data_IF_783180106420
#
_entry.id   IF_783180106420
#
_cell.length_a   1.000
_cell.length_b   1.000
_cell.length_c   1.000
_cell.angle_alpha   90.00
_cell.angle_beta   90.00
_cell.angle_gamma   90.00
#
_symmetry.space_group_name_H-M   'P 1'
#
loop_
_entity.id
_entity.type
_entity.pdbx_description
1 polymer ?
#
# COMPACT_ATOMS: atom_id res chain seq x y z
N UNK A 1 -12.29 -15.37 1.11
CA UNK A 1 -11.10 -14.89 1.29
C UNK A 1 -10.69 -14.44 0.63
N UNK A 2 -10.04 -13.09 0.40
CA UNK A 2 -9.34 -13.15 -0.74
C UNK A 2 -8.04 -13.19 -0.37
N UNK A 3 -7.31 -13.53 -1.77
CA UNK A 3 -5.71 -13.29 -1.62
C UNK A 3 -5.09 -12.12 -2.23
N UNK A 4 -3.38 -11.70 -1.40
CA UNK A 4 -3.14 -10.45 -1.37
C UNK A 4 -1.73 -10.70 -2.13
N UNK A 5 -1.88 -10.10 -3.57
CA UNK A 5 -0.40 -10.19 -4.42
C UNK A 5 0.10 -8.62 -4.59
N UNK A 6 1.53 -8.61 -4.51
CA UNK A 6 2.20 -7.30 -4.98
C UNK A 6 2.66 -7.47 -6.17
N UNK A 7 2.27 -6.79 -6.79
CA UNK A 7 3.18 -6.50 -8.17
C UNK A 7 3.92 -5.98 -8.18
N UNK A 8 5.53 -6.74 -9.41
CA UNK A 8 6.20 -5.93 -9.36
C UNK A 8 6.96 -4.67 -9.53
N UNK A 9 5.53 -3.59 -9.49
CA UNK A 9 6.18 -2.70 -8.79
C UNK A 9 5.85 -2.07 -7.77
N UNK A 10 5.16 -2.59 -6.81
CA UNK A 10 4.37 -2.40 -5.91
C UNK A 10 5.75 -2.96 -4.64
N UNK A 11 6.29 -3.61 -5.10
CA UNK A 11 7.69 -4.37 -4.39
C UNK A 11 8.44 -3.60 -4.34
N UNK A 12 8.63 -2.62 -6.00
CA UNK A 12 10.13 -2.15 -5.87
C UNK A 12 9.69 -1.03 -5.26
N UNK A 13 7.88 -0.18 -4.91
CA UNK A 13 7.77 0.72 -4.29
C UNK A 13 8.25 0.59 -2.33
N UNK A 14 7.84 -0.45 -2.29
CA UNK A 14 8.17 -1.00 -0.70
C UNK A 14 9.77 -0.72 -0.81
N UNK A 15 10.51 -1.42 -1.48
CA UNK A 15 11.83 -1.27 -1.11
C UNK A 15 12.37 0.44 -1.24
N UNK A 16 11.66 0.93 -2.17
CA UNK A 16 11.99 2.14 -2.44
C UNK A 16 12.42 2.97 -1.10
N UNK A 17 10.83 2.91 -0.23
CA UNK A 17 10.38 3.77 0.77
C UNK A 17 10.86 3.14 1.85
N UNK A 18 11.70 1.66 1.83
CA UNK A 18 11.98 1.29 3.11
C UNK A 18 13.69 1.96 3.41
N UNK A 19 13.90 1.97 2.08
CA UNK A 19 15.46 2.45 1.87
C UNK A 19 15.95 3.57 2.25
N UNK A 20 14.67 5.00 1.55
CA UNK A 20 14.57 5.99 2.03
C UNK A 20 14.60 6.27 3.59
N UNK A 21 13.87 5.58 4.39
CA UNK A 21 13.47 5.90 5.73
C UNK A 21 14.59 5.10 6.62
N UNK A 22 15.72 4.00 6.11
CA UNK A 22 16.76 3.76 6.55
C UNK A 22 17.81 3.71 6.63
N UNK A 23 17.88 5.13 5.86
CA UNK A 23 19.16 6.51 5.56
C UNK A 23 18.86 6.87 6.96
N UNK A 24 17.71 7.15 7.61
CA UNK A 24 17.41 8.22 8.36
C UNK A 24 17.59 7.12 9.97
N UNK A 25 16.74 6.14 10.31
CA UNK A 25 16.19 5.12 11.08
C UNK A 25 15.66 4.02 10.40
N UNK A 26 16.41 2.96 10.88
CA UNK A 26 16.38 1.91 10.85
C UNK A 26 14.79 1.19 11.09
N UNK A 27 15.02 1.35 12.44
CA UNK A 27 13.68 1.01 13.43
C UNK A 27 12.42 1.97 12.90
N UNK A 28 12.36 3.19 12.31
CA UNK A 28 11.33 3.91 11.89
C UNK A 28 11.12 2.75 10.55
N UNK A 29 12.09 2.61 9.88
CA UNK A 29 12.31 1.51 8.51
C UNK A 29 11.28 0.36 8.92
N UNK A 30 11.02 -0.02 9.49
CA UNK A 30 10.61 -1.22 9.95
C UNK A 30 9.41 -1.05 10.34
N UNK A 31 9.00 -0.28 11.45
CA UNK A 31 7.51 0.10 11.69
C UNK A 31 7.37 0.09 10.40
N UNK A 32 7.23 1.21 9.42
CA UNK A 32 6.87 1.91 8.65
C UNK A 32 6.12 0.24 7.42
N UNK A 33 7.19 -0.20 7.32
CA UNK A 33 7.21 -1.88 6.25
C UNK A 33 5.87 -2.50 7.04
N UNK A 34 6.15 -2.45 8.53
CA UNK A 34 4.80 -3.56 9.30
C UNK A 34 3.83 -2.75 8.99
N UNK A 35 3.45 -1.47 9.22
CA UNK A 35 1.97 -0.77 9.19
C UNK A 35 1.98 -1.08 7.71
N UNK A 36 2.59 -1.02 6.37
CA UNK A 36 1.89 -0.68 5.49
C UNK A 36 1.54 -2.31 5.25
N UNK A 37 2.17 -3.29 5.65
CA UNK A 37 1.84 -4.97 4.94
C UNK A 37 0.45 -5.20 6.15
N UNK A 38 0.70 -4.79 7.18
CA UNK A 38 -0.77 -5.12 8.15
C UNK A 38 -1.28 -4.49 7.79
N UNK A 39 -1.89 -3.25 7.23
CA UNK A 39 -2.72 -2.36 6.84
C UNK A 39 -3.47 -3.46 5.07
N UNK A 40 -2.75 -3.47 4.40
CA UNK A 40 -2.90 -4.10 3.13
C UNK A 40 -3.35 -5.89 3.50
N UNK A 41 -2.75 -6.36 4.47
CA UNK A 41 -3.59 -7.98 5.13
C UNK A 41 -4.43 -7.56 5.49
N UNK A 42 -5.25 -6.90 5.79
CA UNK A 42 -6.64 -6.19 6.17
C UNK A 42 -7.69 -6.98 4.59
N UNK A 43 -6.92 -6.71 3.44
CA UNK A 43 -7.84 -6.63 2.45
C UNK A 43 -8.12 -7.89 2.03
N UNK A 44 -7.34 -9.17 2.92
CA UNK A 44 -7.75 -10.17 2.96
C UNK A 44 -9.31 -10.73 3.03
N UNK A 45 -9.48 -10.04 3.88
CA UNK A 45 -11.38 -9.68 4.48
C UNK A 45 -12.01 -8.96 3.80
N UNK A 46 -11.28 -8.11 3.94
CA UNK A 46 -12.45 -6.95 3.62
C UNK A 46 -11.32 -6.36 1.57
N UNK A 47 -12.17 -6.58 0.98
CA UNK A 47 -10.96 -6.19 -0.24
C UNK A 47 -12.19 -4.95 -0.68
N UNK A 48 -13.02 -4.71 -0.29
CA UNK A 48 -13.52 -3.60 -0.59
C UNK A 48 -13.51 -1.81 0.24
N UNK A 49 -12.66 -2.43 1.23
CA UNK A 49 -12.36 -1.66 2.28
C UNK A 49 -12.37 -0.28 1.96
N UNK A 50 -11.33 0.13 0.83
CA UNK A 50 -10.76 1.55 0.24
C UNK A 50 -12.10 1.53 -0.42
N UNK A 51 -11.81 3.44 -1.36
CA UNK A 51 -12.61 3.49 -1.97
C UNK A 51 -12.12 3.64 -3.14
N UNK A 52 -12.53 3.66 -4.34
CA UNK A 52 -12.48 3.77 -5.62
C UNK A 52 -11.86 5.26 -6.07
N UNK A 53 -10.41 5.33 -6.83
CA UNK A 53 -10.09 6.28 -7.25
C UNK A 53 -10.77 7.26 -8.73
N UNK A 54 -11.15 8.74 -8.11
CA UNK A 54 -12.08 9.12 -9.11
C UNK A 54 -11.52 8.79 -10.88
N UNK A 55 -12.29 8.74 -11.56
CA UNK A 55 -11.92 8.72 -13.02
C UNK A 55 -12.29 7.52 -13.78
N UNK A 56 -13.86 6.78 -12.83
CA UNK A 56 -14.11 5.48 -13.69
C UNK A 56 -13.11 4.41 -13.36
N UNK A 57 -12.19 4.76 -12.49
CA UNK A 57 -11.17 3.27 -12.93
C UNK A 57 -11.68 2.33 -11.81
N UNK A 58 -11.24 1.34 -11.83
CA UNK A 58 -11.37 0.17 -11.00
C UNK A 58 -10.43 0.22 -9.82
N UNK A 59 -9.40 0.97 -9.75
CA UNK A 59 -8.02 0.82 -8.76
C UNK A 59 -9.03 1.67 -7.52
N UNK A 60 -8.23 1.34 -6.40
CA UNK A 60 -8.77 1.83 -5.11
C UNK A 60 -7.80 2.28 -4.07
N UNK A 61 -7.67 2.87 -3.96
CA UNK A 61 -6.48 3.81 -2.42
C UNK A 61 -6.75 3.39 -1.15
N UNK A 62 -6.17 2.64 -0.66
CA UNK A 62 -5.71 2.37 0.70
C UNK A 62 -5.30 3.12 1.34
N UNK A 63 -5.67 3.89 2.36
CA UNK A 63 -4.98 4.73 3.32
C UNK A 63 -3.99 4.19 4.49
N UNK A 64 -3.03 4.34 5.02
CA UNK A 64 -2.01 3.79 5.69
C UNK A 64 -1.81 4.45 6.52
N UNK A 65 -1.53 4.71 7.94
CA UNK A 65 -1.34 5.63 9.26
C UNK A 65 -0.03 5.58 9.34
N UNK A 66 0.64 6.25 9.04
CA UNK A 66 2.32 6.32 9.76
C UNK A 66 3.06 7.94 9.76
N UNK A 67 3.51 8.43 10.78
CA UNK A 67 4.13 9.67 11.15
C UNK A 67 2.86 10.40 10.55
N UNK A 68 3.75 11.75 9.95
CA UNK A 68 2.50 13.01 9.46
C UNK A 68 1.84 12.53 8.26
N UNK A 69 2.40 11.98 7.44
CA UNK A 69 1.46 11.99 5.88
C UNK A 69 0.87 10.51 5.69
N UNK A 70 1.98 9.42 6.25
CA UNK A 70 1.16 8.01 5.75
C UNK A 70 1.46 7.36 4.73
N UNK A 71 0.90 6.58 4.26
CA UNK A 71 1.27 6.06 2.84
C UNK A 71 -0.43 5.65 2.33
N UNK A 72 -0.28 5.42 0.93
CA UNK A 72 -1.25 5.21 0.34
C UNK A 72 -0.63 3.57 -0.86
N UNK A 73 -1.62 2.67 -0.50
CA UNK A 73 -1.55 1.46 -1.54
C UNK A 73 -2.30 1.64 -2.50
N UNK A 74 -2.65 1.96 -3.65
CA UNK A 74 -3.85 1.24 -4.81
C UNK A 74 -3.76 0.04 -4.91
N UNK A 75 -4.75 -0.44 -5.11
CA UNK A 75 -5.02 -2.19 -5.62
C UNK A 75 -6.23 -2.19 -6.71
N UNK A 76 -6.09 -2.76 -7.18
CA UNK A 76 -7.75 -3.43 -7.66
C UNK A 76 -8.01 -4.87 -7.38
N UNK A 77 -9.35 -5.12 -7.52
CA UNK A 77 -9.81 -6.44 -6.99
C UNK A 77 -10.01 -7.24 -8.72
N UNK A 78 -9.84 -8.41 -8.85
CA UNK A 78 -9.67 -9.12 -9.81
C UNK A 78 -9.90 -10.94 -9.58
N UNK A 79 -11.37 -11.10 -9.23
CA UNK A 79 -11.83 -12.10 -8.92
C UNK A 79 -12.03 -12.47 -7.23
N UNK A 80 -11.21 -13.39 -7.13
CA UNK A 80 -10.64 -13.54 -5.10
C UNK A 80 -9.49 -13.03 -5.30
N UNK A 81 -9.03 -12.23 -5.99
CA UNK A 81 -7.44 -11.87 -6.02
C UNK A 81 -7.16 -10.31 -5.53
N UNK A 82 -6.46 -9.60 -4.90
CA UNK A 82 -6.06 -8.57 -4.32
C UNK A 82 -4.78 -8.23 -5.12
N UNK A 83 -4.84 -7.27 -6.32
CA UNK A 83 -3.48 -7.06 -6.44
C UNK A 83 -3.19 -5.94 -6.34
N UNK A 84 -2.36 -5.71 -5.70
CA UNK A 84 -1.47 -4.26 -5.21
C UNK A 84 -0.45 -3.97 -6.47
N UNK A 85 -1.16 -2.38 -6.86
CA UNK A 85 0.27 -2.01 -7.55
C UNK A 85 0.99 -0.98 -7.68
N UNK A 86 0.58 -0.27 -6.94
CA UNK A 86 1.24 0.80 -6.14
C UNK A 86 1.86 1.27 -4.54
N UNK A 87 2.22 1.55 -3.89
CA UNK A 87 2.81 1.83 -3.03
C UNK A 87 3.34 3.44 -2.97
N UNK A 88 2.60 4.32 -2.64
CA UNK A 88 2.94 6.16 -2.55
C UNK A 88 3.09 6.18 -1.07
N UNK A 89 4.31 7.28 -0.65
CA UNK A 89 4.15 8.11 0.63
C UNK A 89 3.07 9.03 0.20
N UNK A 90 2.42 9.72 1.33
CA UNK A 90 1.63 10.84 1.53
C UNK A 90 1.47 11.71 1.13
N UNK A 91 2.59 12.23 0.47
CA UNK A 91 2.99 13.55 -0.32
C UNK A 91 3.83 12.88 -1.52
N UNK A 92 3.79 11.99 -1.38
CA UNK A 92 4.14 11.70 -3.57
C UNK A 92 3.14 12.14 -4.67
N UNK A 93 3.36 12.64 -5.44
CA UNK A 93 2.47 13.26 -6.82
C UNK A 93 1.85 11.94 -7.04
N UNK A 94 0.38 11.40 -7.15
CA UNK A 94 -0.56 10.65 -8.00
C UNK A 94 -0.94 10.65 -9.20
#
# INVERSE_FOLDING_TARGET
MATVEFSRRANADLVRLRAWLADKDTDVADRAVRAIVDRIDRLQTFPRLAPRVKGGSDLRDLRIRFGAYGYVARYSIVGDRVIVSRIFHGREDR
#
